data_IF_075081479754
#
_entry.id   IF_075081479754
#
_cell.length_a   1.000
_cell.length_b   1.000
_cell.length_c   1.000
_cell.angle_alpha   90.00
_cell.angle_beta   90.00
_cell.angle_gamma   90.00
#
_symmetry.space_group_name_H-M   'P 1'
#
loop_
_entity.id
_entity.type
_entity.pdbx_description
1 polymer ?
#
# COMPACT_ATOMS: atom_id res chain seq x y z
N UNK A 1 4.64 -7.51 -15.48
CA UNK A 1 3.79 -6.84 -14.77
C UNK A 1 3.50 -5.70 -16.13
N UNK A 2 2.43 -4.90 -15.84
CA UNK A 2 2.08 -3.87 -16.57
C UNK A 2 2.35 -2.37 -16.37
N UNK A 3 3.10 -2.03 -15.34
CA UNK A 3 4.22 -0.89 -15.00
C UNK A 3 5.46 -1.39 -14.65
N UNK A 4 6.32 -0.51 -14.99
CA UNK A 4 7.83 -0.16 -14.74
C UNK A 4 7.83 0.39 -13.12
N UNK A 5 8.38 -0.14 -12.34
CA UNK A 5 8.61 0.27 -11.22
C UNK A 5 9.98 1.26 -11.39
N UNK A 6 10.71 1.40 -11.93
CA UNK A 6 12.14 2.14 -12.29
C UNK A 6 11.48 3.20 -13.14
N UNK A 7 10.56 3.09 -13.22
CA UNK A 7 9.80 4.29 -14.11
C UNK A 7 8.96 5.24 -12.89
N UNK A 8 9.75 6.34 -12.49
CA UNK A 8 8.84 7.18 -11.42
C UNK A 8 7.44 7.22 -11.37
N UNK A 9 6.74 7.50 -12.79
CA UNK A 9 5.46 8.29 -12.95
C UNK A 9 4.23 6.69 -13.31
N UNK A 10 5.37 5.42 -13.73
CA UNK A 10 4.91 4.02 -13.64
C UNK A 10 4.34 3.68 -12.39
N UNK A 11 5.49 3.82 -11.60
CA UNK A 11 5.66 3.53 -10.13
C UNK A 11 4.54 3.93 -9.45
N UNK A 12 4.66 5.55 -9.69
CA UNK A 12 3.49 6.67 -8.73
C UNK A 12 1.65 6.06 -9.09
N UNK A 13 1.81 5.29 -10.50
CA UNK A 13 0.37 5.25 -10.79
C UNK A 13 0.02 4.24 -10.30
N UNK A 14 0.97 3.16 -10.37
CA UNK A 14 0.66 1.48 -9.78
C UNK A 14 0.22 1.33 -7.79
N UNK A 15 1.07 2.48 -7.49
CA UNK A 15 1.22 3.25 -6.01
C UNK A 15 -0.19 3.93 -6.02
N UNK A 16 -1.03 4.65 -6.74
CA UNK A 16 -2.35 4.93 -6.58
C UNK A 16 -3.88 4.28 -6.53
N UNK A 17 -3.11 3.27 -7.90
CA UNK A 17 -4.13 2.07 -7.89
C UNK A 17 -4.26 1.48 -6.33
N UNK A 18 -3.53 1.09 -6.13
CA UNK A 18 -3.12 0.13 -4.75
C UNK A 18 -4.35 0.83 -3.26
N UNK A 19 -3.86 2.63 -3.68
CA UNK A 19 -4.26 3.49 -2.47
C UNK A 19 -5.75 3.44 -3.15
N UNK A 20 -6.21 3.43 -4.50
CA UNK A 20 -7.63 3.59 -4.41
C UNK A 20 -8.57 1.93 -4.35
N UNK A 21 -7.72 1.13 -4.19
CA UNK A 21 -8.14 0.18 -4.09
C UNK A 21 -8.87 -0.10 -2.24
N UNK A 22 -7.85 0.01 -1.43
CA UNK A 22 -8.25 0.25 0.30
C UNK A 22 -9.46 1.02 0.40
N UNK A 23 -10.53 1.68 -0.38
CA UNK A 23 -11.76 2.33 -0.32
C UNK A 23 -12.87 1.35 -0.02
N UNK A 24 -12.61 0.19 -0.95
CA UNK A 24 -13.52 -0.94 -0.53
C UNK A 24 -13.20 -2.36 0.19
N UNK A 25 -12.07 -2.49 1.11
CA UNK A 25 -11.44 -3.29 1.66
C UNK A 25 -12.05 -2.89 3.24
N UNK A 26 -12.16 -4.61 3.97
CA UNK A 26 -12.39 -3.66 5.31
C UNK A 26 -10.90 -3.90 6.45
N UNK A 27 -9.97 -4.44 5.76
CA UNK A 27 -8.60 -5.45 6.63
C UNK A 27 -7.57 -4.74 5.72
N UNK A 28 -6.60 -4.39 6.30
CA UNK A 28 -5.22 -4.34 5.90
C UNK A 28 -4.43 -5.31 6.39
N UNK A 29 -3.29 -6.10 5.82
CA UNK A 29 -2.23 -6.73 6.32
C UNK A 29 -0.87 -6.53 5.85
N UNK A 30 -0.18 -6.78 7.23
CA UNK A 30 1.15 -5.77 6.90
C UNK A 30 2.28 -6.82 7.37
N UNK A 31 2.95 -7.19 5.79
CA UNK A 31 4.57 -8.10 6.17
C UNK A 31 5.34 -6.98 6.55
N UNK A 32 6.23 -7.35 7.93
CA UNK A 32 7.16 -6.32 8.44
C UNK A 32 8.39 -6.97 8.45
N UNK A 33 8.60 -8.17 8.16
CA UNK A 33 9.94 -9.23 8.40
C UNK A 33 11.37 -8.36 7.40
N UNK A 34 10.96 -7.66 6.52
CA UNK A 34 11.93 -7.02 5.76
C UNK A 34 12.13 -5.34 6.00
N UNK A 35 11.21 -4.90 7.04
CA UNK A 35 10.55 -3.61 6.93
C UNK A 35 9.79 -2.71 6.11
N UNK A 36 9.30 -1.71 5.81
CA UNK A 36 8.40 -0.79 5.47
C UNK A 36 9.25 -0.24 4.31
N UNK A 37 8.86 -0.29 3.39
CA UNK A 37 9.21 0.41 1.97
C UNK A 37 8.44 2.28 2.10
N UNK A 38 8.67 2.83 1.14
CA UNK A 38 7.91 4.58 1.10
C UNK A 38 6.74 3.95 0.67
N UNK A 39 6.37 2.84 -0.40
CA UNK A 39 5.40 3.22 -0.90
C UNK A 39 4.12 1.98 0.61
N UNK A 40 4.68 1.19 1.00
CA UNK A 40 3.80 0.63 2.04
C UNK A 40 3.51 1.14 3.00
N UNK A 41 3.97 2.53 3.45
CA UNK A 41 4.00 3.53 4.13
C UNK A 41 2.39 4.69 4.05
N UNK A 42 2.67 4.61 2.41
CA UNK A 42 1.80 5.65 2.30
C UNK A 42 -0.01 4.87 1.64
N UNK A 43 0.22 3.90 1.67
CA UNK A 43 -1.06 2.56 1.47
C UNK A 43 -1.43 2.32 3.28
N UNK A 44 -0.55 1.75 4.01
CA UNK A 44 -0.75 1.93 5.25
C UNK A 44 -1.22 2.88 6.56
N UNK A 45 -0.72 4.21 5.82
CA UNK A 45 -1.10 5.85 6.39
C UNK A 45 -2.57 5.88 5.61
N UNK A 46 -2.58 5.54 4.02
CA UNK A 46 -4.25 5.65 4.08
C UNK A 46 -5.33 5.04 4.40
N UNK A 47 -4.61 3.67 4.83
CA UNK A 47 -5.63 2.56 5.01
C UNK A 47 -6.32 3.37 6.71
N UNK A 48 -5.11 3.67 7.32
CA UNK A 48 -5.10 3.90 8.90
C UNK A 48 -6.49 5.18 8.55
N UNK A 49 -6.84 6.26 7.64
CA UNK A 49 -7.41 7.32 7.77
C UNK A 49 -9.20 6.72 7.20
N UNK A 50 -8.89 5.32 6.46
CA UNK A 50 -10.10 4.81 6.22
C UNK A 50 -10.60 4.60 7.32
N UNK A 51 -9.83 4.30 8.50
CA UNK A 51 -10.63 3.00 9.51
C UNK A 51 -10.51 1.62 9.28
N UNK A 52 -9.90 0.88 8.45
CA UNK A 52 -9.53 -0.36 7.96
C UNK A 52 -8.99 -1.21 9.31
N UNK A 53 -9.27 -1.87 9.45
CA UNK A 53 -8.25 -2.72 10.46
C UNK A 53 -7.31 -3.71 10.12
N UNK A 54 -5.78 -2.95 10.55
CA UNK A 54 -4.35 -3.34 10.52
C UNK A 54 -3.86 -4.41 11.42
N UNK A 55 -3.36 -5.66 10.35
CA UNK A 55 -2.93 -6.79 11.01
C UNK A 55 -1.28 -7.19 10.43
N UNK A 56 -0.97 -6.53 11.54
CA UNK A 56 0.99 -6.73 11.52
C UNK A 56 1.44 -7.89 11.70
N UNK A 57 2.01 -8.77 10.71
CA UNK A 57 2.96 -9.85 10.68
C UNK A 57 4.14 -9.41 10.43
N UNK A 58 4.91 -10.10 11.82
CA UNK A 58 6.71 -10.12 11.89
C UNK A 58 7.45 -11.37 11.08
#
# INVERSE_FOLDING_TARGET
ECLDDNDPKQRELGLNAGIALLSVCDIIIVGKRYGISDGMEREIFRARRLGLEEICLN
#
